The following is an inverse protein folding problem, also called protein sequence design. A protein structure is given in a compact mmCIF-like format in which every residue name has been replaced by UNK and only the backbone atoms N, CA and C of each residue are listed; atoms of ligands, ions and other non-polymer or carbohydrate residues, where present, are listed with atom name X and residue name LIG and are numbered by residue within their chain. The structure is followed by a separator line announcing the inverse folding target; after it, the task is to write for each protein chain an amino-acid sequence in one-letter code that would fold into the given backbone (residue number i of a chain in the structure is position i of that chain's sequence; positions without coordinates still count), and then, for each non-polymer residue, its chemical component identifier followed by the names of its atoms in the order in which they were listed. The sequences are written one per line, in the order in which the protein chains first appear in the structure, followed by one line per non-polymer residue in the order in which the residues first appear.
data_IF_126613398445
#
_entry.id   IF_126613398445
#
_cell.length_a   1.000
_cell.length_b   1.000
_cell.length_c   1.000
_cell.angle_alpha   90.00
_cell.angle_beta   90.00
_cell.angle_gamma   90.00
#
_symmetry.space_group_name_H-M   'P 1'
#
loop_
_entity.id
_entity.type
_entity.pdbx_description
1 polymer ?
#
# COMPACT_ATOMS: atom_id res chain seq x y z
N UNK A 1 -3.67 2.59 -6.15
CA UNK A 1 -3.15 2.09 -4.57
C UNK A 1 -4.09 2.81 -3.39
N UNK A 2 -4.83 2.91 -2.62
CA UNK A 2 -5.23 3.40 -1.42
C UNK A 2 -5.14 3.24 0.01
N UNK A 3 -4.79 4.02 1.07
CA UNK A 3 -5.02 3.70 2.08
C UNK A 3 -5.82 4.90 3.15
N UNK A 4 -6.33 4.49 3.86
CA UNK A 4 -6.67 5.90 5.37
C UNK A 4 -5.59 6.48 5.86
N UNK A 5 -5.75 7.60 6.94
CA UNK A 5 -4.85 8.61 7.62
C UNK A 5 -4.99 8.51 9.07
N UNK A 6 -5.47 7.17 9.56
CA UNK A 6 -5.52 7.19 11.21
C UNK A 6 -4.34 6.59 11.45
N UNK A 7 -3.37 7.12 12.70
CA UNK A 7 -2.82 6.09 13.38
C UNK A 7 -3.09 6.03 14.57
N UNK A 8 -3.53 5.12 15.20
CA UNK A 8 -3.71 5.28 16.82
C UNK A 8 -2.57 4.43 18.04
N UNK A 9 -2.96 5.22 19.04
CA UNK A 9 -1.96 4.78 20.21
C UNK A 9 -2.86 3.93 20.94
N UNK A 10 -3.17 2.79 20.97
CA UNK A 10 -4.92 2.24 21.55
C UNK A 10 -5.97 2.58 20.86
N UNK A 11 -6.06 2.99 22.47
CA UNK A 11 -8.05 3.97 21.67
C UNK A 11 -7.35 5.48 21.26
N UNK A 12 -6.27 6.24 21.87
CA UNK A 12 -5.82 7.24 21.26
C UNK A 12 -5.78 7.90 19.91
N UNK A 13 -6.23 8.12 19.10
CA UNK A 13 -5.66 8.92 17.84
C UNK A 13 -4.71 9.77 17.70
N UNK A 14 -3.45 9.82 17.48
CA UNK A 14 -2.30 10.03 17.38
C UNK A 14 -2.02 10.69 16.08
N UNK A 15 -2.50 10.27 15.38
CA UNK A 15 -2.29 11.16 14.13
C UNK A 15 -3.87 10.75 12.85
N UNK A 16 -4.28 11.67 12.80
CA UNK A 16 -5.23 11.47 11.76
C UNK A 16 -4.83 11.90 9.97
N UNK A 17 -3.93 12.60 10.43
CA UNK A 17 -3.71 12.53 8.78
C UNK A 17 -2.56 11.97 7.87
N UNK A 18 -1.98 10.68 8.69
CA UNK A 18 -0.88 10.18 7.92
C UNK A 18 -0.85 9.65 6.85
N UNK A 19 -0.19 9.95 6.30
CA UNK A 19 0.47 9.12 5.07
C UNK A 19 1.08 8.14 4.64
N UNK A 20 0.05 7.00 4.94
CA UNK A 20 0.51 5.25 4.52
C UNK A 20 0.83 5.27 3.46
N UNK A 21 1.18 5.73 2.25
CA UNK A 21 1.29 5.88 0.95
C UNK A 21 2.98 6.21 0.48
N UNK A 22 3.82 5.15 0.60
CA UNK A 22 5.25 6.01 0.57
C UNK A 22 6.01 5.67 -0.84
N UNK A 23 6.26 6.62 -1.86
CA UNK A 23 6.95 6.46 -2.71
C UNK A 23 8.11 5.71 -2.30
N UNK A 24 9.14 4.69 -2.73
CA UNK A 24 10.48 3.98 -2.74
C UNK A 24 11.45 4.12 -3.92
N UNK A 25 10.49 4.39 -5.07
CA UNK A 25 11.15 4.75 -6.27
C UNK A 25 9.91 5.69 -7.33
N UNK A 26 10.68 5.92 -8.62
CA UNK A 26 9.39 7.12 -8.89
C UNK A 26 8.70 6.64 -9.85
N UNK A 27 8.75 4.86 -10.20
CA UNK A 27 7.39 4.37 -10.31
C UNK A 27 6.93 3.24 -9.56
N UNK A 28 7.85 2.69 -8.61
CA UNK A 28 7.23 1.96 -7.28
C UNK A 28 6.71 2.63 -5.59
N UNK A 29 5.67 2.48 -5.95
CA UNK A 29 4.58 2.80 -4.44
C UNK A 29 5.04 1.89 -3.12
N UNK A 30 4.70 1.74 -2.01
CA UNK A 30 4.47 1.00 -0.88
C UNK A 30 3.65 1.14 -0.16
N UNK A 31 2.31 0.72 0.26
CA UNK A 31 1.29 1.05 1.23
C UNK A 31 2.09 0.25 2.93
N UNK A 32 2.11 1.15 4.00
CA UNK A 32 2.85 0.43 4.95
C UNK A 32 1.58 -0.35 5.85
N UNK A 33 1.85 -1.10 7.10
CA UNK A 33 0.46 -1.36 7.83
C UNK A 33 1.56 -2.02 8.68
N UNK A 34 0.56 -2.08 10.55
CA UNK A 34 1.55 -2.68 11.82
C UNK A 34 2.48 -1.41 12.35
N UNK A 35 3.39 -1.98 12.66
CA UNK A 35 4.11 -0.80 13.67
C UNK A 35 4.85 0.17 12.63
N UNK A 36 4.30 1.12 13.02
CA UNK A 36 5.01 2.80 12.46
C UNK A 36 6.09 2.92 11.72
N UNK A 37 7.17 2.75 13.09
CA UNK A 37 8.64 2.40 13.11
C UNK A 37 8.97 2.07 12.16
N UNK A 38 8.55 0.56 12.69
CA UNK A 38 9.53 -0.59 11.71
C UNK A 38 9.09 -0.53 10.06
N UNK A 39 7.72 -0.19 9.80
CA UNK A 39 7.49 -0.30 8.31
C UNK A 39 8.37 1.07 7.80
N UNK A 40 8.55 2.33 8.72
CA UNK A 40 9.00 3.82 7.85
C UNK A 40 10.49 2.78 7.86
N UNK A 41 11.21 2.33 8.58
CA UNK A 41 12.45 2.38 8.49
C UNK A 41 12.73 1.18 7.34
N UNK A 42 12.03 0.18 7.41
CA UNK A 42 11.79 -0.82 6.02
C UNK A 42 11.83 0.25 4.55
N UNK A 43 10.90 1.12 4.65
CA UNK A 43 10.82 2.30 3.47
C UNK A 43 12.03 2.92 3.12
N UNK A 44 13.00 3.32 3.83
CA UNK A 44 13.72 4.20 3.96
C UNK A 44 15.04 2.93 3.73
N UNK A 45 15.24 1.40 4.09
CA UNK A 45 16.49 0.86 3.75
C UNK A 45 15.82 0.50 2.03
N UNK A 46 14.58 -0.15 1.98
CA UNK A 46 14.75 -0.04 0.58
C UNK A 46 14.90 0.50 -0.57
N UNK A 47 14.41 1.90 -0.37
CA UNK A 47 14.54 3.42 -1.06
C UNK A 47 16.04 3.37 -1.31
N UNK A 48 17.07 3.10 -0.33
CA UNK A 48 18.61 3.86 -0.45
C UNK A 48 18.99 2.17 -1.37
N UNK A 49 18.82 1.26 -1.09
CA UNK A 49 18.88 0.22 -1.74
C UNK A 49 18.42 0.11 -3.35
N UNK A 50 17.19 0.27 -3.18
CA UNK A 50 16.94 1.12 -5.18
C UNK A 50 17.60 1.84 -5.58
N UNK A 51 18.21 3.21 -5.16
CA UNK A 51 18.96 4.23 -5.53
C UNK A 51 20.33 3.52 -5.71
N UNK A 52 20.84 3.09 -4.66
CA UNK A 52 21.95 2.63 -4.86
C UNK A 52 22.49 1.43 -5.81
N UNK A 53 21.49 0.38 -6.45
CA UNK A 53 21.22 -0.16 -7.52
C UNK A 53 21.12 0.32 -9.09
N UNK A 54 20.16 1.36 -9.01
CA UNK A 54 20.04 2.44 -10.11
C UNK A 54 21.51 3.26 -10.48
N UNK A 55 21.87 3.74 -9.56
CA UNK A 55 23.28 4.33 -9.24
C UNK A 55 24.49 3.13 -9.82
N UNK A 56 24.29 2.20 -9.14
CA UNK A 56 25.62 0.95 -9.26
C UNK A 56 25.29 0.49 -11.06
N UNK A 57 24.28 0.07 -11.74
CA UNK A 57 24.28 -0.66 -12.61
C UNK A 57 23.44 0.38 -13.85
N UNK A 58 23.15 1.43 -13.82
CA UNK A 58 22.38 2.19 -14.54
C UNK A 58 21.11 1.92 -14.89
N UNK A 59 20.43 1.20 -14.40
CA UNK A 59 18.92 0.17 -14.77
C UNK A 59 17.97 1.16 -13.60
N UNK A 60 16.58 0.86 -14.38
CA UNK A 60 15.92 1.20 -13.26
C UNK A 60 15.38 0.26 -12.82
N UNK A 61 14.73 -0.33 -11.56
CA UNK A 61 14.75 -1.16 -10.44
C UNK A 61 13.05 -1.49 -10.90
N UNK A 62 13.41 -3.27 -11.05
CA UNK A 62 11.78 -3.95 -10.88
C UNK A 62 10.98 -4.09 -9.85
N UNK A 63 10.07 -4.14 -9.87
CA UNK A 63 8.73 -3.80 -8.94
C UNK A 63 9.26 -5.17 -7.65
N UNK A 64 9.88 -6.48 -8.76
CA UNK A 64 9.94 -7.76 -8.03
C UNK A 64 11.13 -7.52 -7.01
N UNK A 65 12.12 -6.51 -7.41
CA UNK A 65 13.36 -6.40 -6.35
C UNK A 65 13.03 -5.37 -4.96
N UNK A 66 12.57 -4.65 -5.35
CA UNK A 66 11.59 -4.12 -4.31
C UNK A 66 10.93 -5.01 -3.35
N UNK A 67 9.89 -5.81 -3.37
CA UNK A 67 9.21 -7.01 -2.81
C UNK A 67 10.22 -7.78 -2.24
N UNK A 68 11.31 -8.34 -2.98
CA UNK A 68 12.70 -9.20 -2.36
C UNK A 68 13.28 -8.95 -1.29
N UNK A 69 13.53 -7.49 -1.15
CA UNK A 69 13.92 -6.61 -0.15
C UNK A 69 13.48 -6.70 1.01
N UNK A 70 12.11 -6.03 0.47
CA UNK A 70 10.87 -6.08 1.84
C UNK A 70 10.72 -7.50 2.47
N UNK A 71 10.27 -8.74 1.43
CA UNK A 71 10.35 -10.23 1.99
C UNK A 71 11.69 -10.68 2.87
N UNK A 72 13.03 -10.02 2.26
CA UNK A 72 14.03 -10.70 2.88
C UNK A 72 14.23 -9.74 4.60
N UNK A 73 14.26 -8.89 4.63
CA UNK A 73 14.08 -8.00 6.10
C UNK A 73 13.10 -8.12 7.21
N UNK A 74 11.39 -8.67 6.49
CA UNK A 74 10.77 -9.00 7.33
C UNK A 74 10.70 -10.30 7.91
N UNK A 75 11.35 -10.93 6.58
CA UNK A 75 11.53 -12.61 6.96
C UNK A 75 12.66 -13.09 8.04
N UNK A 76 13.85 -12.13 7.91
CA UNK A 76 14.94 -12.27 8.33
C UNK A 76 14.83 -11.66 10.36
N UNK A 77 13.83 -11.23 10.08
CA UNK A 77 13.20 -10.70 11.36
C UNK A 77 11.70 -10.64 11.70
N UNK A 78 11.09 -11.69 11.49
CA UNK A 78 9.51 -11.97 11.20
C UNK A 78 8.92 -12.07 13.20
N UNK A 79 10.05 -12.15 14.15
CA UNK A 79 9.52 -12.22 15.36
C UNK A 79 10.31 -11.18 15.88
N UNK A 80 10.47 -9.68 15.45
CA UNK A 80 11.12 -8.78 16.07
C UNK A 80 10.23 -7.23 15.36
N UNK A 81 9.86 -8.02 13.77
CA UNK A 81 9.44 -7.16 13.01
C UNK A 81 7.96 -7.47 13.30
N UNK A 82 6.79 -6.18 13.67
CA UNK A 82 5.36 -6.23 12.99
C UNK A 82 4.94 -5.13 11.82
N UNK A 83 5.48 -5.27 10.71
CA UNK A 83 5.24 -5.01 9.65
C UNK A 83 4.75 -5.74 8.52
N UNK A 84 3.14 -4.95 7.62
CA UNK A 84 2.41 -6.27 7.04
C UNK A 84 2.82 -4.77 5.66
N UNK A 85 3.26 -5.47 4.51
CA UNK A 85 3.63 -4.38 3.12
C UNK A 85 3.37 -4.92 2.24
N UNK A 86 2.35 -3.64 1.44
CA UNK A 86 1.84 -3.54 0.06
C UNK A 86 2.92 -2.99 -1.02
N UNK A 87 3.53 -3.64 -2.10
CA UNK A 87 4.05 -2.98 -3.13
C UNK A 87 3.50 -2.70 -4.47
N UNK A 88 3.31 -2.07 -4.83
CA UNK A 88 2.53 -1.95 -6.47
C UNK A 88 3.78 -0.72 -6.97
N UNK A 89 3.75 -1.25 -8.21
CA UNK A 89 4.10 -0.10 -9.33
C UNK A 89 4.55 -0.69 -10.85
N UNK A 90 4.89 0.00 -11.67
CA UNK A 90 5.15 -0.42 -12.99
C UNK A 90 6.40 -0.44 -13.51
N UNK A 91 7.09 -1.30 -13.93
CA UNK A 91 8.48 -1.34 -14.49
C UNK A 91 8.64 -1.89 -15.92
N UNK A 92 9.43 -2.25 -16.79
CA UNK A 92 10.01 -2.50 -17.88
C UNK A 92 9.98 -3.69 -18.23
N UNK A 93 9.93 -4.69 -17.39
CA UNK A 93 10.41 -5.88 -17.55
C UNK A 93 8.68 -6.87 -17.20
N UNK A 94 7.84 -6.71 -16.06
CA UNK A 94 7.24 -7.49 -15.97
C UNK A 94 6.04 -6.76 -15.84
N UNK A 95 6.20 -5.31 -16.23
CA UNK A 95 4.82 -4.52 -16.39
C UNK A 95 4.43 -3.96 -14.71
N UNK A 96 3.30 -3.27 -14.98
CA UNK A 96 2.33 -3.48 -13.85
C UNK A 96 2.11 -4.82 -12.81
N UNK A 97 2.45 -4.37 -11.26
CA UNK A 97 2.82 -5.30 -10.63
C UNK A 97 2.45 -5.31 -9.28
N UNK A 98 1.59 -6.11 -8.21
CA UNK A 98 1.67 -5.90 -6.84
C UNK A 98 2.06 -6.94 -6.14
N UNK A 99 2.78 -6.62 -5.18
CA UNK A 99 3.47 -7.94 -4.03
C UNK A 99 2.40 -7.38 -2.86
N UNK A 100 2.21 -8.53 -2.05
CA UNK A 100 1.68 -8.54 -0.88
C UNK A 100 3.17 -9.19 -0.04
N UNK A 101 3.47 -8.39 1.48
CA UNK A 101 4.57 -9.43 2.20
C UNK A 101 3.91 -9.33 3.03
N UNK A 102 3.70 -10.11 3.76
CA UNK A 102 3.03 -10.94 4.63
C UNK A 102 3.48 -10.79 5.77
N UNK A 103 3.13 -10.19 7.44
CA UNK A 103 3.79 -10.44 8.56
C UNK A 103 4.72 -11.41 9.00
N UNK A 104 4.43 -12.59 7.88
CA UNK A 104 5.47 -13.79 8.48
C UNK A 104 6.64 -13.57 6.98
N UNK A 105 6.67 -12.59 6.34
CA UNK A 105 7.61 -12.18 5.45
C UNK A 105 7.26 -12.66 4.24
N UNK A 106 5.94 -13.38 4.13
CA UNK A 106 5.74 -14.23 2.42
C UNK A 106 5.30 -13.58 1.71
N UNK A 107 5.86 -13.86 0.46
CA UNK A 107 6.18 -12.78 -0.86
C UNK A 107 4.91 -13.24 -1.57
N UNK A 108 3.64 -12.45 -2.00
CA UNK A 108 2.50 -13.03 -3.00
C UNK A 108 3.00 -11.94 -3.71
N UNK A 109 2.65 -12.00 -5.33
CA UNK A 109 1.97 -11.61 -6.55
C UNK A 109 0.68 -11.65 -6.76
N UNK A 110 -0.12 -10.79 -6.96
CA UNK A 110 -1.80 -10.85 -6.73
C UNK A 110 -2.13 -9.52 -7.10
N UNK A 111 -3.24 -9.85 -7.74
CA UNK A 111 -4.38 -9.01 -9.07
C UNK A 111 -4.76 -8.08 -7.81
N UNK A 112 -4.73 -8.22 -6.44
CA UNK A 112 -5.85 -6.96 -5.59
C UNK A 112 -5.07 -7.26 -4.34
N UNK A 113 -4.58 -7.08 -3.22
CA UNK A 113 -4.20 -7.22 -1.97
C UNK A 113 -5.02 -6.06 -1.30
N UNK A 114 -5.06 -6.64 0.43
CA UNK A 114 -5.69 -6.42 1.10
C UNK A 114 -4.35 -5.88 2.18
N UNK A 115 -4.57 -5.32 3.30
CA UNK A 115 -4.00 -5.43 4.23
C UNK A 115 -4.20 -4.45 5.55
N UNK A 116 -3.73 -4.29 6.70
CA UNK A 116 -3.80 -3.80 7.73
C UNK A 116 -5.46 -3.85 8.82
N UNK A 117 -5.77 -3.46 9.99
CA UNK A 117 -6.50 -3.57 10.22
C UNK A 117 -7.99 -3.85 9.96
N UNK A 118 -8.35 -2.98 9.05
CA UNK A 118 -9.92 -2.74 8.28
C UNK A 118 -9.56 -3.62 7.21
N UNK A 119 -9.02 -4.41 6.72
CA UNK A 119 -8.77 -5.44 5.61
C UNK A 119 -10.08 -6.19 5.76
N UNK A 120 -10.30 -6.62 6.95
CA UNK A 120 -11.13 -8.13 7.20
C UNK A 120 -12.30 -7.60 7.04
N UNK A 121 -12.68 -6.46 6.95
CA UNK A 121 -14.33 -5.99 6.99
C UNK A 121 -14.63 -6.06 5.61
N UNK A 122 -14.23 -6.05 4.53
CA UNK A 122 -14.12 -5.73 3.13
C UNK A 122 -13.89 -6.88 2.18
N UNK A 123 -13.12 -7.88 2.73
CA UNK A 123 -13.15 -9.56 1.86
C UNK A 123 -14.62 -9.04 0.82
N UNK A 124 -15.64 -9.43 1.60
CA UNK A 124 -16.69 -9.60 0.61
C UNK A 124 -16.81 -8.96 -0.21
N UNK A 125 -16.85 -7.25 -0.41
CA UNK A 125 -16.82 -6.12 -0.87
C UNK A 125 -16.12 -6.44 -2.31
N UNK A 126 -14.81 -6.93 -2.02
CA UNK A 126 -13.63 -7.17 -2.67
C UNK A 126 -13.59 -8.05 -3.81
N UNK A 127 -14.14 -9.33 -3.05
CA UNK A 127 -14.44 -10.60 -4.15
C UNK A 127 -15.69 -9.96 -4.30
N UNK A 128 -16.68 -9.55 -4.75
CA UNK A 128 -18.33 -9.54 -5.36
C UNK A 128 -17.50 -8.16 -6.34
N UNK A 129 -16.64 -7.07 -6.05
CA UNK A 129 -16.58 -6.02 -6.88
C UNK A 129 -15.71 -6.14 -8.02
N UNK A 130 -14.68 -6.79 -7.28
CA UNK A 130 -12.97 -6.40 -8.52
C UNK A 130 -13.41 -7.58 -10.01
N UNK A 131 -13.18 -6.17 -10.70
CA UNK A 131 -12.70 -7.21 -12.55
C UNK A 131 -11.72 -6.62 -12.95
N UNK A 132 -10.89 -7.35 -13.78
CA UNK A 132 -10.13 -7.55 -14.07
C UNK A 132 -9.62 -6.69 -14.82
N UNK A 133 -10.87 -6.17 -15.71
CA UNK A 133 -10.79 -5.08 -16.61
C UNK A 133 -11.43 -3.51 -16.37
N UNK A 134 -10.63 -3.37 -15.31
CA UNK A 134 -11.16 -1.96 -14.98
C UNK A 134 -10.70 -0.88 -15.69
N UNK A 135 -11.30 0.18 -15.56
CA UNK A 135 -11.08 1.52 -15.91
C UNK A 135 -9.80 2.24 -14.61
N UNK A 136 -9.35 2.96 -15.01
CA UNK A 136 -8.71 3.58 -14.29
C UNK A 136 -9.59 4.66 -13.38
N UNK A 137 -10.47 5.24 -13.97
CA UNK A 137 -11.54 6.05 -12.90
C UNK A 137 -12.32 4.85 -12.14
N UNK A 138 -12.72 3.07 -13.16
CA UNK A 138 -13.66 2.25 -12.15
C UNK A 138 -12.18 2.12 -10.79
N UNK A 139 -11.12 1.85 -11.15
CA UNK A 139 -10.32 1.38 -10.62
C UNK A 139 -9.61 1.91 -9.46
N UNK A 140 -9.86 3.08 -9.86
CA UNK A 140 -9.44 4.03 -8.35
C UNK A 140 -10.97 4.68 -7.71
N UNK A 141 -12.14 4.35 -8.08
CA UNK A 141 -13.75 4.54 -7.19
C UNK A 141 -13.47 3.48 -6.67
N UNK A 142 -13.39 2.47 -6.82
CA UNK A 142 -13.13 0.65 -6.30
C UNK A 142 -12.30 0.64 -5.27
N UNK A 143 -11.10 1.00 -5.39
CA UNK A 143 -9.97 1.54 -4.05
C UNK A 143 -11.15 2.16 -3.13
N UNK A 144 -11.10 3.85 -3.81
CA UNK A 144 -11.83 4.82 -2.38
C UNK A 144 -13.17 4.18 -1.77
N UNK A 145 -13.89 3.30 -2.83
CA UNK A 145 -14.92 3.16 -1.90
C UNK A 145 -14.39 1.60 -1.12
N UNK A 146 -13.73 0.81 -1.15
CA UNK A 146 -13.14 -0.20 -0.61
C UNK A 146 -12.58 0.25 0.94
N UNK A 147 -11.67 1.35 0.61
CA UNK A 147 -11.47 2.21 2.01
C UNK A 147 -12.13 3.03 2.89
N UNK A 148 -13.12 3.39 2.14
CA UNK A 148 -14.25 4.03 3.23
C UNK A 148 -15.09 2.99 4.02
N UNK A 149 -15.09 1.84 3.02
CA UNK A 149 -16.38 0.96 3.71
C UNK A 149 -15.45 0.57 5.09
N UNK A 150 -14.20 0.27 4.79
CA UNK A 150 -13.50 0.16 5.78
C UNK A 150 -13.45 0.95 7.11
N UNK A 151 -13.17 1.96 6.83
CA UNK A 151 -13.28 2.99 8.08
C UNK A 151 -14.53 3.05 8.28
N UNK A 152 -15.50 3.03 7.83
CA UNK A 152 -17.40 2.89 8.63
C UNK A 152 -16.93 1.56 9.68
N UNK A 153 -16.28 0.79 9.71
CA UNK A 153 -16.63 -0.10 10.37
C UNK A 153 -15.29 -0.72 11.21
N UNK A 154 -14.19 -0.47 11.28
CA UNK A 154 -13.59 -0.41 11.65
C UNK A 154 -12.42 0.90 12.71
N UNK A 155 -12.55 0.43 13.79
CA UNK A 155 -11.89 1.54 14.92
C UNK A 155 -10.80 1.86 14.71
N UNK A 156 -9.47 1.46 14.74
CA UNK A 156 -8.43 1.95 13.94
C UNK A 156 -7.83 2.35 12.40
N UNK A 157 -8.95 2.41 11.83
CA UNK A 157 -9.28 3.22 10.32
C UNK A 157 -9.97 4.85 10.44
N UNK A 158 -9.29 5.67 9.56
CA UNK A 158 -10.48 6.67 9.40
C UNK A 158 -9.20 7.86 8.67
N UNK A 159 -10.21 9.01 9.60
CA UNK A 159 -9.58 10.24 8.61
C UNK A 159 -9.95 10.20 6.69
N UNK A 160 -9.07 10.78 6.15
CA UNK A 160 -9.07 11.01 5.08
C UNK A 160 -8.25 9.23 3.81
N UNK A 161 -9.26 9.19 3.37
CA UNK A 161 -8.57 8.65 1.92
C UNK A 161 -7.71 8.70 1.09
N UNK A 162 -6.63 8.24 0.81
CA UNK A 162 -5.50 8.74 -0.02
C UNK A 162 -5.27 7.98 -0.97
N UNK A 163 -5.02 8.59 -1.86
CA UNK A 163 -4.87 7.59 -3.51
C UNK A 163 -3.61 7.85 -4.12
N UNK A 164 -2.87 6.83 -4.58
CA UNK A 164 -2.08 6.92 -5.65
C UNK A 164 -2.49 5.88 -6.93
N UNK A 165 -2.29 7.36 -8.08
CA UNK A 165 -2.67 5.93 -9.54
C UNK A 165 -0.67 5.85 -9.80
N UNK A 166 -0.36 4.84 -10.29
CA UNK A 166 1.26 4.67 -10.29
C UNK A 166 0.97 4.48 -12.02
N UNK A 167 1.92 5.39 -12.97
CA UNK A 167 1.49 5.56 -14.61
C UNK A 167 3.05 4.89 -14.77
N UNK A 168 3.57 4.90 -15.98
CA UNK A 168 4.77 5.34 -16.51
C UNK A 168 5.64 6.47 -16.59
N UNK A 169 4.56 7.82 -16.72
CA UNK A 169 5.42 8.64 -16.56
C UNK A 169 5.48 9.74 -15.48
N UNK A 170 4.41 9.17 -14.77
CA UNK A 170 4.78 9.32 -12.83
C UNK A 170 3.36 8.73 -12.30
N UNK A 171 3.48 9.16 -10.78
CA UNK A 171 2.52 8.60 -10.06
C UNK A 171 1.43 10.11 -9.80
N UNK A 172 0.12 9.71 -9.68
CA UNK A 172 -0.82 10.61 -9.39
C UNK A 172 -1.37 10.72 -7.84
N UNK A 173 -1.03 11.45 -7.43
CA UNK A 173 -2.09 11.12 -6.03
C UNK A 173 -3.08 11.91 -5.85
N UNK A 174 -4.08 11.53 -5.12
CA UNK A 174 -5.46 12.45 -5.13
C UNK A 174 -5.95 12.00 -3.67
N UNK A 175 -6.68 13.34 -3.03
CA UNK A 175 -6.85 12.21 -1.70
C UNK A 175 -8.74 12.82 -1.72
N UNK A 176 -9.65 12.57 -0.52
CA UNK A 176 -10.75 12.66 -0.79
C UNK A 176 -11.33 13.06 0.81
N UNK A 177 -12.34 14.08 1.41
CA UNK A 177 -12.27 13.99 3.07
C UNK A 177 -13.83 13.23 3.83
N UNK A 178 -13.66 13.10 4.55
CA UNK A 178 -14.95 12.75 5.09
C UNK A 178 -16.05 13.24 4.55
N UNK A 179 -16.37 14.69 4.49
CA UNK A 179 -16.87 14.99 3.80
C UNK A 179 -17.59 14.48 2.27
N UNK A 180 -16.53 14.00 1.56
CA UNK A 180 -17.02 13.42 0.32
C UNK A 180 -17.17 11.53 0.19
N UNK A 181 -17.15 11.20 1.56
CA UNK A 181 -17.69 10.10 1.35
C UNK A 181 -18.96 9.30 1.12
N UNK A 182 -19.35 8.68 0.44
CA UNK A 182 -20.46 8.14 0.42
C UNK A 182 -20.76 6.61 0.70
N UNK A 183 -21.75 6.94 1.82
CA UNK A 183 -22.02 5.47 2.83
C UNK A 183 -23.44 4.81 2.40
N UNK A 184 -23.80 4.38 0.93
CA UNK A 184 -25.24 3.58 0.50
C UNK A 184 -24.99 3.65 -0.73
N UNK A 185 -25.82 2.63 -1.32
CA UNK A 185 -26.23 3.46 -2.95
C UNK A 185 -27.60 4.64 -2.77
#
# INVERSE_FOLDING_TARGET
MGADSRSSAGIYVANRVANKIEQIDDRICMCRSGSAAHTQKIGNIIRAQLNQFRTMYGMTPIVRNAATLAHNIIYKYKDQLQAGILIAGIDDVDGPSIYEITLGGSMLKQNVCLGGSGSTYIYGFVDSNYRADMTEEEGLEFVRRAVQLAISRDGHSGGIVRTAVIKRDGIQRSLITERDFVFGN
#
